data_IF_927047223942
#
_entry.id   IF_927047223942
#
_cell.length_a   1.000
_cell.length_b   1.000
_cell.length_c   1.000
_cell.angle_alpha   90.00
_cell.angle_beta   90.00
_cell.angle_gamma   90.00
#
_symmetry.space_group_name_H-M   'P 1'
#
loop_
_entity.id
_entity.type
_entity.pdbx_description
1 polymer ?
#
# COMPACT_ATOMS: atom_id res chain seq x y z
N UNK A 1 29.15 4.05 35.62
CA UNK A 1 27.86 4.02 35.69
C UNK A 1 26.87 2.50 35.94
N UNK A 2 25.46 2.47 36.49
CA UNK A 2 25.10 1.45 36.50
C UNK A 2 23.28 1.95 35.70
N UNK A 3 23.15 0.64 34.75
CA UNK A 3 21.90 0.81 34.65
C UNK A 3 21.50 -0.84 34.52
N UNK A 4 20.32 -0.48 34.79
CA UNK A 4 19.21 -2.11 35.17
C UNK A 4 17.63 -1.94 34.18
N UNK A 5 17.81 -3.25 33.96
CA UNK A 5 17.21 -3.73 32.77
C UNK A 5 16.32 -5.37 32.18
N UNK A 6 15.47 -5.99 31.39
CA UNK A 6 15.13 -6.78 31.20
C UNK A 6 16.30 -7.24 29.79
N UNK A 7 17.02 -7.90 29.43
CA UNK A 7 17.63 -8.66 28.32
C UNK A 7 16.78 -8.89 27.71
N UNK A 8 16.43 -8.67 26.54
CA UNK A 8 15.17 -8.48 25.63
C UNK A 8 15.72 -9.50 24.02
N UNK A 9 17.09 -8.81 23.28
CA UNK A 9 17.49 -9.67 22.15
C UNK A 9 18.95 -9.41 22.34
N UNK A 10 19.26 -10.30 21.95
CA UNK A 10 21.52 -10.07 21.27
C UNK A 10 20.58 -10.05 20.04
N UNK A 11 22.00 -8.97 19.89
CA UNK A 11 21.78 -8.95 18.00
C UNK A 11 22.59 -9.79 17.43
N UNK A 12 21.73 -10.34 16.29
CA UNK A 12 21.83 -11.32 15.06
C UNK A 12 23.17 -11.31 14.89
N UNK A 13 24.03 -10.03 14.01
CA UNK A 13 24.48 -9.45 13.15
C UNK A 13 26.23 -9.19 14.17
N UNK A 14 25.89 -9.14 15.21
CA UNK A 14 26.82 -8.67 16.28
C UNK A 14 26.64 -9.56 17.52
N UNK A 15 27.53 -10.21 18.28
CA UNK A 15 27.25 -11.35 19.36
C UNK A 15 27.47 -10.13 20.02
N UNK A 16 28.33 -9.40 20.44
CA UNK A 16 28.65 -8.75 21.78
C UNK A 16 27.35 -7.41 21.92
N UNK A 17 26.56 -7.29 21.00
CA UNK A 17 25.62 -6.43 21.22
C UNK A 17 24.49 -6.85 21.58
N UNK A 18 23.49 -6.35 22.79
CA UNK A 18 22.27 -6.49 23.19
C UNK A 18 21.43 -5.38 23.16
N UNK A 19 20.13 -5.78 23.27
CA UNK A 19 18.83 -4.72 23.69
C UNK A 19 18.77 -4.88 25.33
N UNK A 20 18.89 -3.57 26.19
CA UNK A 20 18.17 -4.08 27.46
C UNK A 20 16.68 -2.87 27.80
N UNK A 21 15.66 -3.03 28.07
CA UNK A 21 14.83 -2.54 28.39
C UNK A 21 14.55 -2.06 29.80
N UNK A 22 15.09 -1.08 29.97
CA UNK A 22 15.23 -0.52 31.56
C UNK A 22 13.63 -0.15 32.03
N UNK A 23 12.56 -0.11 31.48
CA UNK A 23 11.02 0.09 31.80
C UNK A 23 10.98 1.29 31.89
N UNK A 24 11.55 2.16 31.01
CA UNK A 24 11.60 3.66 30.48
C UNK A 24 11.56 4.03 29.04
N UNK A 25 13.09 2.98 29.04
CA UNK A 25 13.66 2.80 27.32
C UNK A 25 14.21 1.77 26.84
N UNK A 26 14.51 1.74 25.54
CA UNK A 26 15.26 0.69 25.02
C UNK A 26 16.74 1.43 25.41
N UNK A 27 17.86 0.26 25.57
CA UNK A 27 19.27 1.29 25.75
C UNK A 27 19.82 0.12 24.80
N UNK A 28 20.86 0.41 24.14
CA UNK A 28 21.57 -0.80 23.53
C UNK A 28 22.68 -0.66 24.03
N UNK A 29 22.94 -2.11 24.57
CA UNK A 29 24.18 -2.33 24.91
C UNK A 29 25.37 -3.18 24.26
N UNK A 30 26.55 -3.04 24.70
CA UNK A 30 28.11 -3.70 24.34
C UNK A 30 28.57 -4.25 25.07
N UNK A 31 28.84 -5.87 24.70
CA UNK A 31 29.66 -6.12 26.21
C UNK A 31 30.18 -7.13 25.33
N UNK A 32 31.27 -7.64 26.29
CA UNK A 32 32.55 -8.52 25.71
C UNK A 32 31.97 -9.75 26.43
N UNK A 33 31.17 -10.23 27.17
CA UNK A 33 30.24 -11.37 27.64
C UNK A 33 29.22 -11.41 27.28
N UNK A 34 28.60 -12.69 26.85
CA UNK A 34 27.17 -13.03 26.97
C UNK A 34 26.31 -13.15 27.40
N UNK A 35 25.35 -12.11 27.35
CA UNK A 35 24.19 -11.57 28.41
C UNK A 35 23.41 -12.27 28.14
N UNK A 36 22.15 -12.97 29.25
CA UNK A 36 21.33 -14.11 29.39
C UNK A 36 20.29 -13.23 29.01
N UNK A 37 19.59 -13.45 27.49
CA UNK A 37 17.99 -13.19 27.27
C UNK A 37 17.12 -13.53 28.10
N UNK A 38 16.31 -12.87 28.26
CA UNK A 38 14.78 -12.68 29.00
C UNK A 38 15.34 -12.90 30.39
N UNK A 39 16.45 -12.51 31.02
CA UNK A 39 16.98 -11.82 32.21
C UNK A 39 16.61 -10.64 32.69
N UNK A 40 16.73 -10.52 34.22
CA UNK A 40 16.81 -9.15 34.35
C UNK A 40 18.24 -8.78 35.16
N UNK A 41 19.36 -7.71 34.70
CA UNK A 41 20.74 -7.78 34.91
C UNK A 41 20.69 -6.55 35.19
N UNK A 42 21.41 -6.18 36.38
CA UNK A 42 22.50 -4.78 36.75
C UNK A 42 23.61 -4.63 35.92
N UNK A 43 23.95 -4.02 35.29
CA UNK A 43 24.68 -3.95 33.89
C UNK A 43 25.80 -2.43 34.81
N UNK A 44 27.06 -2.89 34.93
CA UNK A 44 27.95 -1.92 35.73
C UNK A 44 28.66 -1.45 34.50
N UNK A 45 29.49 0.14 34.09
CA UNK A 45 29.94 0.11 32.62
C UNK A 45 29.68 1.98 32.43
N UNK A 46 30.00 2.12 31.03
CA UNK A 46 30.24 3.79 30.43
C UNK A 46 29.31 3.49 29.52
N UNK A 47 28.22 5.00 29.08
CA UNK A 47 28.18 5.27 28.05
C UNK A 47 28.66 6.03 27.26
N UNK A 48 28.78 5.24 25.67
CA UNK A 48 29.67 5.95 24.59
C UNK A 48 28.52 6.71 24.03
N UNK A 49 28.96 7.26 22.79
CA UNK A 49 28.08 8.38 22.05
C UNK A 49 26.75 7.81 21.49
N UNK A 50 26.77 6.22 21.17
CA UNK A 50 25.61 5.24 20.83
C UNK A 50 25.43 4.17 21.63
N UNK A 51 25.86 3.98 22.81
CA UNK A 51 25.53 2.57 23.37
C UNK A 51 26.43 2.81 24.70
N UNK A 52 25.77 1.53 25.86
CA UNK A 52 26.29 1.25 26.88
C UNK A 52 27.58 0.33 27.17
N UNK A 53 28.43 0.61 26.92
CA UNK A 53 29.41 -0.07 27.24
C UNK A 53 29.42 -1.38 28.62
N UNK A 54 29.14 -2.38 28.64
CA UNK A 54 29.05 -3.12 30.02
C UNK A 54 30.46 -3.47 30.14
N UNK A 55 30.88 -3.93 31.21
CA UNK A 55 31.83 -4.12 32.00
C UNK A 55 31.64 -5.29 32.58
N UNK A 56 30.50 -5.19 33.30
CA UNK A 56 30.06 -6.61 34.23
C UNK A 56 28.78 -6.55 34.42
N UNK A 57 27.67 -7.66 34.93
CA UNK A 57 27.08 -8.03 34.81
C UNK A 57 26.55 -8.47 35.99
N UNK A 58 25.29 -8.56 36.44
CA UNK A 58 24.76 -9.12 37.86
C UNK A 58 23.03 -9.46 37.53
N UNK A 59 22.63 -10.83 37.44
CA UNK A 59 21.72 -10.91 37.40
C UNK A 59 21.26 -10.87 38.65
N UNK A 60 19.39 -10.03 38.47
CA UNK A 60 18.56 -9.32 39.97
C UNK A 60 17.52 -10.15 39.74
N UNK A 61 16.49 -10.04 40.92
CA UNK A 61 15.34 -10.19 41.01
C UNK A 61 14.47 -8.42 41.64
N UNK A 62 13.99 -8.35 40.61
CA UNK A 62 13.69 -7.14 41.01
C UNK A 62 11.82 -7.13 40.77
N UNK A 63 10.83 -7.23 41.44
CA UNK A 63 9.31 -7.32 41.34
C UNK A 63 8.94 -6.32 40.69
N UNK A 64 9.15 -4.94 40.93
CA UNK A 64 8.73 -3.66 40.99
C UNK A 64 9.24 -3.16 39.17
N UNK A 65 10.87 -3.72 39.26
CA UNK A 65 11.26 -3.40 37.82
C UNK A 65 10.61 -3.91 36.22
N UNK A 66 10.41 -5.69 37.19
CA UNK A 66 9.90 -6.25 36.11
C UNK A 66 8.41 -5.84 35.70
N UNK A 67 7.67 -5.54 36.89
CA UNK A 67 6.22 -4.51 36.56
C UNK A 67 6.61 -3.77 35.57
N UNK A 68 7.34 -2.53 35.91
CA UNK A 68 7.71 -1.39 35.34
C UNK A 68 7.87 -2.15 33.62
N UNK A 69 8.80 -2.56 33.78
CA UNK A 69 8.95 -3.20 32.22
C UNK A 69 8.34 -3.89 31.27
N UNK A 70 7.36 -4.48 32.05
CA UNK A 70 5.87 -5.35 31.57
C UNK A 70 4.76 -4.31 31.53
N UNK A 71 4.80 -3.21 31.81
CA UNK A 71 3.71 -1.92 31.78
C UNK A 71 4.28 -1.33 30.43
N UNK A 72 5.87 -1.11 29.88
CA UNK A 72 6.45 -0.08 28.74
C UNK A 72 6.62 -1.06 28.03
N UNK A 73 6.71 -2.80 28.01
CA UNK A 73 6.50 -3.45 26.91
C UNK A 73 4.85 -3.82 26.58
N UNK A 74 3.78 -2.94 27.41
CA UNK A 74 2.47 -3.91 26.74
C UNK A 74 1.72 -2.46 26.36
N UNK A 75 1.37 -2.64 24.82
CA UNK A 75 0.83 -1.67 24.00
C UNK A 75 -0.11 -1.82 24.61
N UNK A 76 -0.90 -0.03 24.66
CA UNK A 76 -2.24 -0.30 24.46
C UNK A 76 -2.59 1.33 23.48
N UNK A 77 -3.67 0.24 22.79
CA UNK A 77 -3.40 1.27 21.43
C UNK A 77 -4.68 2.54 21.94
N UNK A 78 -4.37 3.66 21.62
CA UNK A 78 -4.90 4.61 22.23
C UNK A 78 -6.03 4.95 21.43
N UNK A 79 -7.49 5.50 22.60
CA UNK A 79 -8.61 5.52 22.31
C UNK A 79 -8.73 6.67 20.69
N UNK A 80 -8.71 6.15 19.64
CA UNK A 80 -8.74 6.88 18.84
C UNK A 80 -9.98 6.97 18.33
N UNK A 81 -10.45 8.35 18.26
CA UNK A 81 -11.80 8.77 18.01
C UNK A 81 -11.94 8.46 15.95
N UNK A 82 -12.84 7.35 15.83
CA UNK A 82 -13.01 6.93 14.41
C UNK A 82 -13.56 8.00 13.89
N UNK A 83 -13.19 8.60 12.57
CA UNK A 83 -14.10 9.19 11.50
C UNK A 83 -15.47 8.25 11.52
N UNK A 84 -16.07 9.50 11.62
CA UNK A 84 -17.85 9.00 11.43
C UNK A 84 -18.14 9.79 9.89
N UNK A 85 -17.89 10.20 9.44
CA UNK A 85 -17.96 10.34 8.08
C UNK A 85 -17.84 8.77 6.97
N UNK A 86 -17.09 7.64 7.83
CA UNK A 86 -16.78 6.23 6.92
C UNK A 86 -17.19 5.36 7.71
N UNK A 87 -18.48 4.95 7.99
CA UNK A 87 -18.97 3.98 8.87
C UNK A 87 -18.61 2.47 8.94
N UNK A 88 -18.19 1.91 7.75
CA UNK A 88 -17.38 0.69 8.22
C UNK A 88 -16.00 0.96 8.55
N UNK A 89 -15.31 2.07 8.83
CA UNK A 89 -14.15 1.86 9.74
C UNK A 89 -14.56 1.70 11.33
N UNK A 90 -15.84 2.15 11.74
CA UNK A 90 -16.01 1.41 13.26
C UNK A 90 -16.28 -0.19 13.31
N UNK A 91 -16.50 -0.73 12.44
CA UNK A 91 -16.69 -1.69 12.05
C UNK A 91 -15.37 -2.75 12.23
N UNK A 92 -14.35 -2.10 11.52
CA UNK A 92 -12.92 -2.68 11.66
C UNK A 92 -12.11 -2.44 12.59
N UNK A 93 -12.67 -1.78 13.44
CA UNK A 93 -11.94 -1.32 15.12
C UNK A 93 -10.90 -2.34 15.82
N UNK A 94 -11.56 -4.03 15.80
CA UNK A 94 -10.58 -4.76 15.73
C UNK A 94 -9.76 -5.70 15.14
N UNK A 95 -9.80 -5.29 13.56
CA UNK A 95 -8.60 -5.19 12.66
C UNK A 95 -7.53 -4.25 12.81
N UNK A 96 -8.03 -2.94 12.90
CA UNK A 96 -6.91 -2.38 13.14
C UNK A 96 -6.08 -2.33 14.60
N UNK A 97 -6.99 -2.47 15.49
CA UNK A 97 -6.20 -3.01 16.82
C UNK A 97 -5.29 -4.19 16.90
N UNK A 98 -5.58 -5.66 16.16
CA UNK A 98 -4.86 -6.07 15.65
C UNK A 98 -3.95 -5.90 14.96
N UNK A 99 -3.88 -5.21 14.13
CA UNK A 99 -2.97 -4.65 12.76
C UNK A 99 -2.02 -3.75 13.99
N UNK A 100 -2.37 -2.72 14.60
CA UNK A 100 -1.47 -1.88 15.66
C UNK A 100 -0.64 -2.80 16.66
N UNK A 101 -1.80 -3.83 17.08
CA UNK A 101 -0.74 -4.09 18.37
C UNK A 101 0.56 -5.40 18.19
N UNK A 102 0.43 -6.11 16.18
CA UNK A 102 1.32 -6.78 15.80
C UNK A 102 2.45 -5.95 15.28
N UNK A 103 1.98 -4.46 15.17
CA UNK A 103 3.35 -3.41 14.58
C UNK A 103 4.04 -3.46 16.04
N UNK A 104 3.47 -3.21 16.98
CA UNK A 104 4.41 -2.48 18.24
C UNK A 104 5.06 -3.76 18.84
N UNK A 105 4.10 -4.93 18.82
CA UNK A 105 5.17 -6.32 19.09
C UNK A 105 6.41 -6.14 18.39
N UNK A 106 6.46 -6.50 17.13
CA UNK A 106 7.42 -6.68 16.17
C UNK A 106 8.41 -5.23 16.52
N UNK A 107 7.97 -4.20 16.67
CA UNK A 107 9.03 -2.98 17.16
C UNK A 107 9.46 -3.21 18.63
N UNK A 108 8.54 -3.58 19.70
CA UNK A 108 9.19 -3.79 21.14
C UNK A 108 10.38 -5.71 21.05
N UNK A 109 10.03 -6.44 20.16
CA UNK A 109 10.66 -7.77 19.82
C UNK A 109 11.63 -6.72 18.63
N UNK A 110 12.34 -6.41 18.75
CA UNK A 110 13.41 -5.47 17.46
C UNK A 110 13.19 -6.25 16.77
N UNK A 111 11.96 -6.89 15.88
CA UNK A 111 11.79 -7.62 14.73
C UNK A 111 12.05 -6.33 13.37
N UNK A 112 12.54 -6.76 12.54
CA UNK A 112 12.67 -6.33 11.18
C UNK A 112 10.97 -6.03 10.98
N UNK A 113 11.06 -4.91 10.43
CA UNK A 113 9.77 -4.42 9.47
C UNK A 113 10.19 -4.09 8.19
N UNK A 114 9.09 -4.47 6.81
CA UNK A 114 9.58 -4.15 5.95
C UNK A 114 8.01 -4.11 5.56
N UNK A 115 7.76 -3.01 4.81
CA UNK A 115 6.75 -2.41 3.99
C UNK A 115 6.72 -2.24 2.75
N UNK A 116 5.96 -3.16 2.22
CA UNK A 116 5.93 -3.02 0.88
C UNK A 116 4.76 -2.64 0.38
N UNK A 117 4.83 -1.58 -0.83
CA UNK A 117 3.05 -0.76 -1.05
C UNK A 117 3.49 -0.97 -2.50
N UNK A 118 2.09 -0.64 -3.57
CA UNK A 118 1.81 -0.38 -4.47
C UNK A 118 2.71 0.87 -5.08
N UNK A 119 2.56 0.89 -6.42
CA UNK A 119 3.49 2.18 -6.93
C UNK A 119 2.64 3.08 -7.54
N UNK A 120 1.25 3.19 -6.84
CA UNK A 120 0.27 4.28 -7.36
C UNK A 120 -0.09 5.15 -6.22
N UNK A 121 -0.61 6.58 -6.21
CA UNK A 121 -0.98 7.15 -5.04
C UNK A 121 -1.35 6.76 -3.80
N UNK A 122 -2.25 5.80 -4.35
CA UNK A 122 -3.27 5.19 -2.43
C UNK A 122 -1.60 4.69 -2.00
N UNK A 123 -1.47 3.79 -2.66
CA UNK A 123 0.19 2.68 -1.97
C UNK A 123 0.80 3.93 -1.96
N UNK A 124 1.63 4.64 -2.33
CA UNK A 124 2.75 5.33 -1.90
C UNK A 124 2.48 6.28 -0.30
N UNK A 125 1.51 6.54 -0.55
CA UNK A 125 0.73 7.56 0.29
C UNK A 125 0.55 6.62 1.35
N UNK A 126 -0.06 5.74 1.47
CA UNK A 126 -0.35 4.80 2.45
C UNK A 126 0.79 4.20 3.18
N UNK A 127 2.17 3.79 2.50
CA UNK A 127 3.36 3.50 2.89
C UNK A 127 3.96 4.76 3.72
N UNK A 128 3.76 6.18 2.97
CA UNK A 128 4.31 7.22 3.71
C UNK A 128 3.69 7.61 5.04
N UNK A 129 1.85 7.32 5.16
CA UNK A 129 1.55 7.11 6.53
C UNK A 129 2.16 6.64 7.73
N UNK A 130 1.77 4.72 7.05
CA UNK A 130 2.31 3.89 7.75
C UNK A 130 3.86 4.00 8.55
N UNK A 131 5.11 4.08 7.36
CA UNK A 131 6.14 4.73 8.16
C UNK A 131 6.38 5.67 8.93
N UNK A 132 5.19 6.81 9.14
CA UNK A 132 5.48 7.71 9.90
C UNK A 132 5.14 7.97 11.12
N UNK A 133 3.82 6.67 11.38
CA UNK A 133 3.42 6.25 12.39
C UNK A 133 4.00 5.62 13.35
N UNK A 134 4.95 4.33 12.21
CA UNK A 134 6.30 3.13 12.98
C UNK A 134 6.99 3.73 13.31
N UNK A 135 7.76 5.24 12.63
CA UNK A 135 8.69 5.47 13.19
C UNK A 135 8.77 6.84 14.26
N UNK A 136 7.30 7.60 14.36
CA UNK A 136 7.54 7.88 15.61
C UNK A 136 6.70 7.19 17.19
N UNK A 137 5.97 6.04 16.97
CA UNK A 137 5.72 5.38 17.94
C UNK A 137 6.96 4.73 18.31
N UNK A 138 8.30 4.18 17.58
CA UNK A 138 9.51 4.08 18.05
C UNK A 138 10.10 4.84 18.80
N UNK A 139 10.51 6.18 17.89
CA UNK A 139 10.97 7.36 18.93
C UNK A 139 10.54 7.76 19.63
N UNK A 140 9.68 7.71 20.38
CA UNK A 140 8.73 8.24 21.55
C UNK A 140 8.93 7.27 22.15
N UNK A 141 9.60 5.83 22.16
CA UNK A 141 9.79 4.92 23.13
C UNK A 141 11.07 4.76 23.49
N UNK A 142 11.93 5.57 22.54
CA UNK A 142 13.63 5.52 22.12
C UNK A 142 14.04 3.77 21.88
N UNK A 143 13.28 3.04 21.23
CA UNK A 143 13.24 1.73 20.76
C UNK A 143 13.83 1.92 19.53
N UNK A 144 15.03 1.02 19.19
CA UNK A 144 16.02 1.15 17.32
C UNK A 144 14.89 0.27 16.75
N UNK A 145 14.57 0.93 15.13
CA UNK A 145 13.56 0.53 14.26
C UNK A 145 14.50 0.29 13.42
N UNK A 146 13.92 -1.05 13.09
CA UNK A 146 14.67 -1.88 11.74
C UNK A 146 13.35 -1.73 10.51
N UNK A 147 13.09 -0.64 9.71
CA UNK A 147 12.23 -0.28 8.75
C UNK A 147 12.78 -0.45 7.86
N UNK A 148 12.69 -0.89 6.57
CA UNK A 148 12.48 -0.92 5.27
C UNK A 148 11.30 -0.43 4.22
N UNK A 149 11.10 0.56 3.26
CA UNK A 149 9.74 0.27 2.55
C UNK A 149 10.48 0.19 1.10
N UNK A 150 9.71 -0.56 0.42
CA UNK A 150 9.67 -0.83 -1.13
C UNK A 150 9.14 -0.87 -1.80
N UNK A 151 9.03 -0.31 -3.15
CA UNK A 151 7.86 0.14 -4.09
C UNK A 151 7.69 -1.46 -4.45
N UNK A 152 6.43 -2.08 -5.06
CA UNK A 152 6.51 -3.30 -5.58
C UNK A 152 5.65 -2.68 -7.12
N UNK A 153 6.07 -3.97 -7.93
CA UNK A 153 6.03 -3.52 -9.56
C UNK A 153 3.95 -3.38 -9.86
N UNK A 154 3.27 -3.44 -9.01
CA UNK A 154 1.92 -3.27 -8.88
C UNK A 154 1.13 -4.14 -7.95
N UNK A 155 0.19 -4.61 -8.08
CA UNK A 155 -0.95 -4.72 -7.17
C UNK A 155 -1.07 -6.17 -6.22
N UNK A 156 0.43 -7.17 -7.42
CA UNK A 156 0.34 -8.33 -7.27
C UNK A 156 1.52 -9.19 -6.40
N UNK A 157 1.74 -9.48 -5.29
CA UNK A 157 2.83 -9.46 -4.75
C UNK A 157 3.79 -10.82 -5.41
N UNK A 158 4.63 -11.28 -6.21
CA UNK A 158 4.92 -11.74 -7.22
C UNK A 158 6.54 -12.76 -6.52
N UNK A 159 5.99 -13.66 -7.24
CA UNK A 159 7.60 -15.02 -6.79
C UNK A 159 8.97 -13.66 -6.93
N UNK A 160 9.21 -12.78 -7.67
CA UNK A 160 10.18 -11.82 -7.75
C UNK A 160 10.17 -10.98 -6.09
N UNK A 161 9.54 -10.48 -6.21
CA UNK A 161 9.35 -9.75 -4.39
C UNK A 161 9.65 -10.68 -3.29
N UNK A 162 9.00 -12.44 -4.00
CA UNK A 162 9.37 -12.88 -2.52
C UNK A 162 10.53 -13.47 -2.33
N UNK A 163 10.99 -13.50 -3.62
CA UNK A 163 12.75 -13.94 -3.13
C UNK A 163 13.81 -12.83 -3.37
N UNK A 164 13.15 -11.48 -3.55
CA UNK A 164 14.04 -10.46 -3.18
C UNK A 164 13.80 -10.07 -1.22
N UNK A 165 12.50 -10.64 -0.75
CA UNK A 165 12.22 -10.73 0.67
C UNK A 165 12.96 -11.63 1.29
N UNK A 166 12.90 -12.96 0.62
CA UNK A 166 13.70 -13.79 0.90
C UNK A 166 15.19 -13.69 1.31
N UNK A 167 15.45 -13.08 0.68
CA UNK A 167 17.16 -12.58 0.36
C UNK A 167 17.83 -11.27 1.55
N UNK A 168 16.68 -10.53 1.57
CA UNK A 168 17.14 -9.03 2.81
C UNK A 168 16.82 -8.97 3.56
N UNK A 169 15.38 -10.07 3.92
CA UNK A 169 14.68 -10.46 5.62
C UNK A 169 14.99 -11.54 6.17
N UNK A 170 15.19 -11.46 7.33
CA UNK A 170 15.33 -12.32 8.78
C UNK A 170 14.44 -12.85 8.73
N UNK A 171 14.27 -14.63 8.89
CA UNK A 171 13.36 -15.11 9.39
C UNK A 171 12.42 -14.29 10.54
N UNK A 172 10.93 -14.70 10.83
CA UNK A 172 10.46 -14.06 11.95
C UNK A 172 10.37 -12.19 12.04
N UNK A 173 10.82 -11.78 10.79
CA UNK A 173 10.12 -10.31 10.29
C UNK A 173 8.52 -9.74 9.95
N UNK A 174 8.54 -8.79 10.22
CA UNK A 174 6.97 -8.79 10.01
C UNK A 174 7.00 -7.73 8.80
N UNK A 175 6.24 -9.01 7.67
CA UNK A 175 5.93 -8.26 6.03
C UNK A 175 4.59 -7.43 5.98
N UNK A 176 4.58 -6.24 5.62
CA UNK A 176 3.37 -5.42 5.59
C UNK A 176 3.12 -5.18 4.09
N UNK A 177 1.84 -5.93 3.40
CA UNK A 177 1.93 -5.65 2.02
C UNK A 177 0.68 -4.51 1.72
N UNK A 178 0.79 -3.29 1.35
CA UNK A 178 -0.40 -2.18 1.31
C UNK A 178 -0.58 -2.30 -0.18
N UNK A 179 -1.81 -1.95 -0.13
CA UNK A 179 -2.43 -1.86 -1.52
C UNK A 179 -2.28 -2.94 -2.44
N UNK A 180 -1.63 -4.24 -1.82
CA UNK A 180 -1.40 -5.22 -2.92
C UNK A 180 -1.83 -6.43 -2.05
N UNK A 181 -1.41 -7.73 -2.93
CA UNK A 181 -1.25 -8.62 -2.21
C UNK A 181 -2.43 -9.66 -1.72
N UNK A 182 -4.11 -8.71 -1.94
CA UNK A 182 -4.79 -9.29 -1.64
C UNK A 182 -5.70 -10.57 -2.27
N UNK A 183 -5.08 -10.03 -3.59
CA UNK A 183 -5.63 -10.95 -5.12
C UNK A 183 -5.14 -12.54 -5.10
N UNK A 184 -5.62 -13.11 -6.48
CA UNK A 184 -5.40 -14.74 -6.07
C UNK A 184 -3.99 -14.92 -6.90
N UNK A 185 -3.37 -14.50 -7.44
CA UNK A 185 -2.53 -14.29 -8.27
C UNK A 185 -1.16 -13.85 -7.14
N UNK A 186 -1.24 -13.35 -5.76
CA UNK A 186 -0.20 -12.83 -4.95
C UNK A 186 -0.01 -14.58 -4.01
N UNK A 187 -1.06 -15.28 -4.14
CA UNK A 187 -1.18 -16.63 -3.30
C UNK A 187 -0.18 -17.42 -3.26
N UNK A 188 0.49 -18.00 -4.12
CA UNK A 188 1.82 -18.78 -3.99
C UNK A 188 3.01 -18.10 -3.42
N UNK A 189 3.17 -16.79 -4.03
CA UNK A 189 4.27 -16.08 -3.01
C UNK A 189 3.73 -15.62 -1.49
N UNK A 190 2.67 -15.68 -1.22
CA UNK A 190 2.16 -15.47 0.18
C UNK A 190 2.28 -16.81 0.71
N UNK A 191 2.00 -17.75 0.15
CA UNK A 191 2.03 -19.25 0.74
C UNK A 191 3.69 -19.34 1.35
N UNK A 192 4.29 -19.48 0.35
CA UNK A 192 6.26 -19.29 0.58
C UNK A 192 6.91 -18.19 1.76
N UNK A 193 6.00 -17.07 1.54
CA UNK A 193 6.57 -16.22 2.71
C UNK A 193 6.20 -16.21 3.81
N UNK A 194 4.71 -16.65 3.98
CA UNK A 194 4.06 -17.02 5.48
C UNK A 194 4.93 -18.26 6.11
N UNK A 195 5.74 -18.86 5.52
CA UNK A 195 6.70 -20.24 6.08
C UNK A 195 8.07 -19.48 7.11
N UNK A 196 8.12 -18.14 6.38
CA UNK A 196 9.23 -17.25 6.99
C UNK A 196 8.78 -16.09 7.78
N UNK A 197 7.78 -15.22 7.51
CA UNK A 197 7.75 -14.28 8.05
C UNK A 197 6.15 -14.09 8.58
N UNK A 198 5.57 -12.79 9.37
CA UNK A 198 4.32 -12.81 9.96
C UNK A 198 3.92 -11.53 8.40
N UNK A 199 2.65 -11.87 8.34
CA UNK A 199 2.17 -11.55 6.88
C UNK A 199 1.29 -10.59 7.48
N UNK A 200 1.21 -9.28 7.01
CA UNK A 200 -0.07 -8.07 7.54
C UNK A 200 -0.52 -7.87 5.77
N UNK A 201 -1.68 -7.72 5.33
CA UNK A 201 -2.12 -7.02 4.47
C UNK A 201 -3.02 -5.59 4.70
N UNK A 202 -3.07 -5.02 4.10
CA UNK A 202 -4.13 -3.51 4.12
C UNK A 202 -4.09 -3.56 2.69
N UNK A 203 -5.36 -3.80 2.55
CA UNK A 203 -5.95 -3.47 1.02
C UNK A 203 -7.21 -3.63 0.95
N UNK A 204 -7.75 -3.23 -0.24
CA UNK A 204 -9.20 -2.47 -0.58
C UNK A 204 -9.96 -2.74 -1.26
N UNK A 205 -9.04 -3.92 -2.19
CA UNK A 205 -9.30 -4.91 -3.55
C UNK A 205 -9.96 -5.60 -3.09
N UNK A 206 -10.90 -6.31 -4.05
CA UNK A 206 -11.81 -7.53 -3.60
C UNK A 206 -10.81 -8.91 -3.74
N UNK A 207 -10.70 -9.29 -2.44
CA UNK A 207 -9.74 -10.70 -2.14
C UNK A 207 -10.32 -11.66 -3.03
N UNK A 208 -9.28 -12.70 -2.95
CA UNK A 208 -9.50 -13.70 -2.74
C UNK A 208 -10.12 -15.17 -1.78
N UNK A 209 -10.74 -15.53 -2.17
CA UNK A 209 -11.38 -16.45 -1.18
C UNK A 209 -10.51 -17.02 -0.30
N UNK A 210 -9.32 -17.30 -0.32
CA UNK A 210 -8.30 -18.78 0.07
C UNK A 210 -7.13 -17.26 0.65
N UNK A 211 -6.75 -16.24 1.06
CA UNK A 211 -5.71 -15.93 1.74
C UNK A 211 -6.17 -15.78 3.55
N UNK A 212 -7.22 -16.12 3.88
CA UNK A 212 -7.05 -16.14 5.70
C UNK A 212 -6.39 -17.35 6.54
N UNK A 213 -5.46 -17.49 5.62
CA UNK A 213 -4.64 -19.21 6.33
C UNK A 213 -2.99 -19.13 6.08
N UNK A 214 -3.07 -17.65 5.32
CA UNK A 214 -1.49 -17.61 5.30
C UNK A 214 -1.13 -16.14 5.61
N UNK A 215 -1.89 -15.44 6.27
CA UNK A 215 -2.14 -13.67 6.41
C UNK A 215 -2.74 -13.75 7.98
N UNK A 216 -1.59 -13.33 8.80
CA UNK A 216 -2.02 -13.08 10.30
C UNK A 216 -3.04 -11.86 10.47
N UNK A 217 -2.75 -10.89 10.12
CA UNK A 217 -3.51 -9.88 9.97
C UNK A 217 -4.38 -9.29 8.59
N UNK A 218 -5.07 -8.94 7.98
CA UNK A 218 -6.24 -8.99 7.08
C UNK A 218 -6.75 -8.13 7.43
N UNK A 219 -6.44 -6.52 7.18
CA UNK A 219 -7.30 -4.98 7.06
C UNK A 219 -7.85 -5.28 5.67
N UNK A 220 -8.65 -5.42 5.49
CA UNK A 220 -10.24 -4.97 4.33
C UNK A 220 -11.24 -4.77 4.66
N UNK A 221 -11.93 -3.60 4.13
CA UNK A 221 -13.13 -2.99 3.85
C UNK A 221 -13.97 -4.70 3.67
N UNK A 222 -13.58 -5.36 2.38
CA UNK A 222 -14.35 -6.86 2.19
C UNK A 222 -14.16 -7.70 3.86
N UNK A 223 -13.68 -7.61 4.39
CA UNK A 223 -13.66 -8.02 5.75
C UNK A 223 -15.03 -8.06 6.71
N UNK A 224 -15.75 -6.85 6.68
CA UNK A 224 -16.84 -5.73 7.32
C UNK A 224 -17.96 -6.91 6.66
N UNK A 225 -19.25 -7.59 7.42
CA UNK A 225 -20.24 -7.94 6.92
C UNK A 225 -21.29 -6.66 6.52
N UNK A 226 -22.06 -6.94 4.92
CA UNK A 226 -22.82 -5.67 4.23
C UNK A 226 -21.69 -4.32 4.36
N UNK A 227 -20.41 -4.29 4.05
CA UNK A 227 -20.04 -2.99 4.25
C UNK A 227 -20.44 -2.21 2.31
N UNK A 228 -21.32 -1.28 2.45
CA UNK A 228 -21.34 -0.48 1.22
C UNK A 228 -20.31 0.02 0.71
N UNK A 229 -20.38 -0.24 -0.59
CA UNK A 229 -19.03 0.25 -1.19
C UNK A 229 -17.33 0.25 -0.75
N UNK A 230 -17.46 -1.13 -0.39
CA UNK A 230 -15.71 -1.17 0.25
C UNK A 230 -14.77 -1.05 -0.54
N UNK A 231 -14.83 -0.53 -1.67
CA UNK A 231 -13.53 0.25 -2.38
C UNK A 231 -13.38 1.57 -2.31
N UNK A 232 -14.32 2.09 -1.80
CA UNK A 232 -13.97 3.41 -1.09
C UNK A 232 -13.53 3.93 -0.03
N UNK A 233 -12.78 2.83 1.00
CA UNK A 233 -12.13 2.77 1.90
C UNK A 233 -10.85 2.40 1.55
N UNK A 234 -9.91 3.33 0.65
CA UNK A 234 -9.22 3.02 0.24
C UNK A 234 -7.58 3.07 1.32
N UNK A 235 -6.42 2.23 0.65
CA UNK A 235 -5.24 2.00 1.61
C UNK A 235 -4.98 2.63 1.99
N UNK A 236 -4.68 4.28 2.18
CA UNK A 236 -4.29 5.25 2.44
C UNK A 236 -5.42 5.38 3.84
N UNK A 237 -6.83 5.81 3.42
CA UNK A 237 -7.57 5.72 4.91
C UNK A 237 -7.15 4.74 5.99
N UNK A 238 -7.39 3.32 5.56
CA UNK A 238 -6.77 2.26 6.41
C UNK A 238 -5.63 1.82 7.50
N UNK A 239 -4.49 2.57 6.22
CA UNK A 239 -3.25 2.77 6.95
C UNK A 239 -3.16 4.05 8.16
N UNK A 240 -3.88 5.08 7.56
CA UNK A 240 -4.36 6.03 8.90
C UNK A 240 -4.87 5.61 9.75
N UNK A 241 -5.67 4.83 9.88
CA UNK A 241 -5.90 4.43 11.08
C UNK A 241 -5.13 3.73 12.31
N UNK A 242 -4.36 2.57 10.95
CA UNK A 242 -3.46 1.85 12.05
C UNK A 242 -2.35 3.02 12.63
N UNK A 243 -1.81 4.13 11.65
CA UNK A 243 -0.99 5.10 12.23
C UNK A 243 -1.38 5.73 13.43
N UNK A 244 -2.35 6.51 13.32
CA UNK A 244 -2.96 7.60 14.73
C UNK A 244 -3.01 6.77 15.78
N UNK A 245 -3.32 5.32 15.86
CA UNK A 245 -3.70 4.07 17.13
C UNK A 245 -1.77 4.01 17.41
N UNK A 246 -0.94 3.80 16.63
CA UNK A 246 0.49 4.03 17.09
C UNK A 246 0.87 5.23 17.68
N UNK A 247 0.86 6.61 16.93
CA UNK A 247 0.93 7.30 17.60
C UNK A 247 -0.04 8.62 17.08
N UNK A 248 -0.62 9.20 18.53
CA UNK A 248 -1.80 9.75 18.19
C UNK A 248 -1.85 11.55 17.15
N UNK A 249 -0.35 11.47 18.37
CA UNK A 249 0.05 13.04 18.20
C UNK A 249 0.27 13.46 16.78
N UNK A 250 0.99 12.20 15.74
CA UNK A 250 1.19 12.78 14.09
C UNK A 250 0.03 12.62 13.20
N UNK A 251 -1.50 12.86 14.01
CA UNK A 251 -2.65 12.90 13.02
C UNK A 251 -2.91 13.79 12.41
N UNK A 252 -2.00 14.97 12.48
CA UNK A 252 -2.06 16.50 11.82
C UNK A 252 -1.73 16.51 11.00
N UNK A 253 -0.22 15.66 11.17
CA UNK A 253 0.84 15.78 9.92
C UNK A 253 0.42 14.75 8.65
N UNK A 254 -0.71 13.32 8.78
CA UNK A 254 -0.55 12.67 8.11
C UNK A 254 -1.92 13.07 7.40
N UNK A 255 -2.82 13.57 8.23
CA UNK A 255 -4.48 13.85 7.50
C UNK A 255 -4.49 14.16 6.34
N UNK A 256 -3.34 15.08 5.51
CA UNK A 256 -3.06 15.60 4.18
C UNK A 256 -3.26 14.54 3.31
N UNK A 257 -1.95 13.16 3.65
CA UNK A 257 -1.87 12.43 2.90
C UNK A 257 -3.02 11.40 2.63
N UNK A 258 -3.92 11.03 3.47
CA UNK A 258 -5.09 10.52 3.81
C UNK A 258 -6.32 11.11 2.39
N UNK A 259 -6.27 12.52 2.60
CA UNK A 259 -7.10 12.84 1.73
C UNK A 259 -6.71 12.78 0.33
N UNK A 260 -5.24 13.12 -0.13
CA UNK A 260 -4.59 12.78 -1.31
C UNK A 260 -5.09 11.40 -1.63
N UNK A 261 -4.71 10.43 -1.03
CA UNK A 261 -5.09 8.95 -0.91
C UNK A 261 -6.22 8.57 -1.71
N UNK A 262 -7.46 9.55 -0.71
CA UNK A 262 -8.85 9.32 -1.27
C UNK A 262 -9.63 9.92 -2.38
N UNK A 263 -8.57 11.24 -2.78
CA UNK A 263 -9.02 11.56 -3.72
C UNK A 263 -8.49 10.73 -5.30
N UNK A 264 -6.97 10.52 -5.30
CA UNK A 264 -6.22 9.62 -6.23
C UNK A 264 -7.53 8.17 -6.52
N UNK A 265 -8.03 7.47 -5.71
CA UNK A 265 -8.86 6.43 -6.06
C UNK A 265 -10.24 7.08 -6.30
N UNK A 266 -10.84 8.36 -5.99
CA UNK A 266 -12.07 8.47 -6.24
C UNK A 266 -12.69 7.61 -5.49
N UNK A 267 -12.51 7.78 -4.50
CA UNK A 267 -13.49 7.45 -2.89
C UNK A 267 -14.79 8.25 -2.81
N UNK A 268 -15.38 7.42 -2.48
CA UNK A 268 -16.98 8.29 -2.41
C UNK A 268 -16.69 9.47 -0.70
N UNK A 269 -15.85 9.52 -0.06
CA UNK A 269 -15.44 9.96 1.02
C UNK A 269 -14.25 11.02 0.86
N UNK A 270 -14.44 11.27 -0.47
CA UNK A 270 -13.14 12.06 -0.79
C UNK A 270 -13.70 13.44 -0.20
N UNK A 271 -13.12 14.55 -0.34
CA UNK A 271 -13.47 15.80 -0.10
C UNK A 271 -13.21 16.47 -1.19
N UNK A 272 -14.55 17.26 -1.38
CA UNK A 272 -14.97 18.14 -2.53
C UNK A 272 -13.91 19.39 -2.96
N UNK A 273 -12.77 19.79 -2.16
CA UNK A 273 -11.80 20.40 -1.99
C UNK A 273 -10.66 19.46 -3.61
N UNK A 274 -10.13 20.18 -4.15
CA UNK A 274 -9.00 19.31 -5.14
C UNK A 274 -8.02 19.84 -4.65
N UNK A 275 -6.95 18.64 -4.16
CA UNK A 275 -5.70 18.63 -4.43
C UNK A 275 -4.60 18.30 -5.34
N UNK A 276 -4.16 19.36 -5.96
CA UNK A 276 -3.48 18.67 -6.86
C UNK A 276 -1.54 17.79 -6.28
N UNK A 277 -1.71 17.81 -5.02
CA UNK A 277 -0.39 16.66 -4.40
C UNK A 277 -0.76 14.79 -5.28
N UNK A 278 -2.02 15.21 -4.96
CA UNK A 278 -2.49 13.47 -5.20
C UNK A 278 -2.36 13.11 -6.90
N UNK A 279 -2.67 14.42 -7.65
CA UNK A 279 -2.08 14.06 -9.51
C UNK A 279 -0.76 14.05 -9.43
N UNK A 280 0.31 14.49 -8.27
CA UNK A 280 1.61 14.76 -8.49
C UNK A 280 2.32 13.54 -8.20
N UNK A 281 1.56 13.01 -7.09
CA UNK A 281 2.35 11.33 -6.43
C UNK A 281 2.70 10.62 -7.78
N UNK A 282 1.04 10.48 -8.32
CA UNK A 282 1.10 9.58 -9.51
C UNK A 282 2.07 10.16 -10.64
N UNK A 283 2.14 11.41 -11.20
CA UNK A 283 2.93 11.86 -11.71
C UNK A 283 4.73 11.47 -12.21
N UNK A 284 4.95 11.40 -10.77
CA UNK A 284 6.29 11.20 -10.39
C UNK A 284 6.08 9.90 -10.24
N UNK A 285 4.83 8.96 -9.86
CA UNK A 285 5.48 7.88 -9.99
C UNK A 285 5.78 6.86 -11.50
N UNK A 286 5.15 7.42 -12.73
CA UNK A 286 5.23 7.16 -13.42
C UNK A 286 6.23 7.72 -14.31
N UNK A 287 6.64 8.76 -13.97
CA UNK A 287 7.63 9.21 -14.95
C UNK A 287 9.17 9.13 -14.26
N UNK A 288 9.59 8.16 -13.26
CA UNK A 288 10.46 7.48 -12.87
C UNK A 288 10.69 6.33 -13.46
N UNK A 289 12.07 6.36 -13.77
CA UNK A 289 12.70 5.38 -14.23
C UNK A 289 13.31 4.46 -13.70
N UNK A 290 13.37 4.54 -12.11
CA UNK A 290 13.83 3.78 -10.82
C UNK A 290 12.62 3.73 -9.66
N UNK A 291 12.08 3.39 -8.67
CA UNK A 291 11.43 3.47 -7.91
C UNK A 291 11.94 4.60 -6.86
N UNK A 292 10.83 5.56 -6.42
CA UNK A 292 11.42 6.75 -5.78
C UNK A 292 11.35 6.29 -3.92
N UNK A 293 11.95 7.14 -3.14
CA UNK A 293 12.02 6.86 -1.81
C UNK A 293 10.65 7.47 -1.48
N UNK A 294 9.86 7.01 -0.06
CA UNK A 294 9.02 8.06 0.40
C UNK A 294 9.35 9.04 1.08
N UNK A 295 9.84 9.28 1.23
CA UNK A 295 10.99 10.45 1.75
C UNK A 295 11.16 11.62 0.37
N UNK A 296 11.29 11.02 -0.47
CA UNK A 296 11.22 12.26 -1.43
C UNK A 296 9.81 12.49 -1.98
N UNK A 297 8.91 11.55 -1.55
CA UNK A 297 7.31 11.95 -1.89
C UNK A 297 7.23 13.17 -1.22
N UNK A 298 7.44 12.73 0.36
CA UNK A 298 7.03 13.39 1.57
C UNK A 298 7.80 15.08 1.41
N UNK A 299 8.83 14.94 1.34
CA UNK A 299 9.78 16.48 0.60
C UNK A 299 9.03 17.25 -0.22
N UNK A 300 8.91 16.45 -1.25
CA UNK A 300 8.29 17.45 -2.62
C UNK A 300 6.43 17.49 -2.19
N UNK A 301 5.73 17.09 -1.29
CA UNK A 301 4.82 17.20 -1.23
C UNK A 301 4.34 18.58 -0.32
N UNK A 302 4.93 18.42 0.75
CA UNK A 302 5.77 19.81 1.75
C UNK A 302 6.19 20.85 1.04
N UNK A 303 6.31 20.83 -0.04
CA UNK A 303 7.00 22.08 -1.00
C UNK A 303 5.51 22.75 -1.99
N UNK A 304 4.99 23.75 -1.92
CA UNK A 304 3.75 24.14 -2.41
C UNK A 304 4.38 24.40 -3.71
N UNK A 305 5.30 25.19 -4.06
CA UNK A 305 5.85 25.84 -5.32
C UNK A 305 6.20 24.66 -6.32
N UNK A 306 7.12 23.65 -6.00
CA UNK A 306 7.18 22.70 -6.68
C UNK A 306 6.14 21.78 -7.46
N UNK A 307 5.26 21.70 -6.25
CA UNK A 307 4.03 21.09 -6.14
C UNK A 307 3.21 21.62 -7.60
N UNK A 308 2.81 22.94 -7.64
CA UNK A 308 2.01 23.78 -8.46
C UNK A 308 3.27 23.81 -9.72
N UNK A 309 4.30 23.76 -9.88
CA UNK A 309 5.37 23.63 -11.32
C UNK A 309 4.96 22.11 -12.04
N UNK A 310 4.86 21.21 -10.92
CA UNK A 310 4.74 19.81 -11.28
C UNK A 310 3.48 19.47 -11.98
N UNK A 311 2.38 20.17 -10.96
CA UNK A 311 1.23 20.19 -12.12
C UNK A 311 0.83 21.13 -13.02
N UNK A 312 1.37 22.13 -13.22
CA UNK A 312 1.54 22.49 -14.49
C UNK A 312 1.90 22.19 -15.63
N UNK A 313 3.11 20.82 -15.51
CA UNK A 313 3.74 20.45 -16.45
C UNK A 313 2.60 19.20 -16.71
N UNK A 314 2.15 18.42 -15.51
CA UNK A 314 1.14 17.42 -15.93
C UNK A 314 -0.13 17.60 -16.63
N UNK A 315 -0.46 18.42 -16.63
CA UNK A 315 -1.52 19.18 -17.23
C UNK A 315 -1.27 19.29 -18.55
N UNK A 316 -0.13 19.95 -18.76
CA UNK A 316 0.20 20.04 -20.46
C UNK A 316 0.51 19.18 -21.44
N UNK A 317 1.31 17.67 -20.38
CA UNK A 317 1.23 16.34 -20.57
C UNK A 317 0.09 15.67 -20.78
N UNK A 318 -0.66 15.63 -19.86
CA UNK A 318 -2.18 15.01 -20.05
C UNK A 318 -2.76 15.48 -20.97
N UNK A 319 -3.05 16.58 -21.47
CA UNK A 319 -3.52 17.53 -22.56
C UNK A 319 -3.42 17.23 -24.12
N UNK A 320 -1.78 17.34 -24.45
CA UNK A 320 -1.25 16.92 -25.18
C UNK A 320 -1.79 15.03 -25.48
N UNK A 321 -1.88 14.42 -24.36
CA UNK A 321 -1.67 12.93 -24.60
C UNK A 321 -3.87 12.62 -25.30
N UNK A 322 -4.37 13.35 -24.39
CA UNK A 322 -5.66 13.75 -24.68
C UNK A 322 -6.11 14.21 -26.16
N UNK A 323 -5.16 15.01 -26.62
CA UNK A 323 -5.64 15.85 -27.74
C UNK A 323 -5.41 14.51 -29.13
N UNK A 324 -4.22 13.70 -28.84
CA UNK A 324 -3.95 13.02 -29.50
C UNK A 324 -4.63 11.53 -29.76
N UNK A 325 -5.25 11.18 -28.77
CA UNK A 325 -6.11 10.13 -28.52
C UNK A 325 -7.29 10.48 -29.23
N UNK A 326 -7.84 11.56 -28.86
CA UNK A 326 -9.15 11.95 -29.17
C UNK A 326 -9.19 11.49 -31.00
N UNK A 327 -8.06 12.22 -31.51
CA UNK A 327 -8.30 12.32 -33.16
C UNK A 327 -7.87 10.95 -33.29
N UNK A 328 -7.81 9.90 -32.62
CA UNK A 328 -7.38 8.08 -33.07
C UNK A 328 -8.94 7.86 -32.91
N UNK A 329 -9.69 8.26 -31.71
CA UNK A 329 -10.58 7.63 -31.37
C UNK A 329 -11.71 7.20 -32.29
N UNK A 330 -12.03 5.87 -32.27
CA UNK A 330 -13.40 5.50 -33.27
C UNK A 330 -14.65 5.38 -32.02
N UNK A 331 -16.02 6.41 -32.15
CA UNK A 331 -16.72 6.25 -31.71
C UNK A 331 -18.07 5.37 -32.26
N UNK A 332 -18.78 4.54 -31.38
CA UNK A 332 -19.87 3.81 -32.44
C UNK A 332 -20.90 4.34 -31.39
N UNK A 333 -22.00 4.87 -32.04
CA UNK A 333 -23.20 5.07 -31.54
C UNK A 333 -23.94 4.17 -31.20
N UNK A 334 -25.10 4.28 -29.99
CA UNK A 334 -26.34 2.82 -29.68
C UNK A 334 -26.59 3.04 -28.36
N UNK A 335 -26.82 2.03 -28.39
CA UNK A 335 -28.10 1.87 -26.43
C UNK A 335 -26.70 2.71 -25.73
N UNK A 336 -25.34 2.01 -25.67
CA UNK A 336 -24.11 2.63 -25.24
C UNK A 336 -23.29 3.28 -26.49
N UNK A 337 -22.60 4.54 -26.02
CA UNK A 337 -21.33 5.03 -26.50
C UNK A 337 -20.31 4.31 -26.49
N UNK A 338 -19.56 3.97 -27.91
CA UNK A 338 -18.53 3.24 -27.17
C UNK A 338 -17.52 3.52 -27.68
N UNK A 339 -16.20 3.61 -27.39
CA UNK A 339 -15.33 4.28 -27.47
C UNK A 339 -13.98 3.86 -27.63
N UNK A 340 -13.41 3.63 -28.87
CA UNK A 340 -11.85 2.64 -28.74
C UNK A 340 -10.97 3.51 -29.36
N UNK A 341 -9.53 3.26 -29.00
CA UNK A 341 -8.56 3.56 -29.33
C UNK A 341 -7.45 3.26 -28.92
N UNK A 342 -6.57 2.84 -29.86
CA UNK A 342 -4.93 2.66 -30.13
C UNK A 342 -3.94 3.47 -29.68
N UNK A 343 -3.71 3.47 -28.36
CA UNK A 343 -3.05 4.56 -27.74
C UNK A 343 -1.33 3.85 -27.54
N UNK A 344 -0.83 2.93 -28.57
CA UNK A 344 -0.11 2.51 -28.22
C UNK A 344 1.41 3.60 -28.91
N UNK A 345 0.96 4.77 -29.48
CA UNK A 345 1.99 5.78 -30.01
C UNK A 345 1.75 6.75 -28.67
N UNK A 346 1.22 6.96 -28.06
CA UNK A 346 0.79 7.57 -26.83
C UNK A 346 1.28 7.74 -25.81
N UNK A 347 1.08 6.42 -25.38
CA UNK A 347 1.45 5.50 -24.29
C UNK A 347 2.80 4.74 -24.49
N UNK A 348 3.88 5.22 -23.14
CA UNK A 348 5.26 4.65 -23.15
C UNK A 348 5.68 4.62 -21.99
N UNK A 349 6.28 3.27 -21.86
CA UNK A 349 7.39 2.96 -20.43
C UNK A 349 7.47 4.65 -20.12
N UNK A 350 7.70 4.97 -18.63
CA UNK A 350 8.26 5.54 -18.00
C UNK A 350 8.10 7.25 -18.38
N UNK A 351 6.58 7.56 -19.21
CA UNK A 351 6.07 8.87 -19.68
C UNK A 351 4.83 9.06 -18.88
N UNK A 352 4.57 10.00 -19.15
CA UNK A 352 2.71 10.65 -18.86
C UNK A 352 2.80 11.12 -19.75
N UNK A 353 1.27 10.78 -20.28
CA UNK A 353 0.64 10.12 -19.30
C UNK A 353 0.53 8.56 -18.99
N UNK A 354 0.28 7.90 -18.28
CA UNK A 354 -0.07 6.29 -18.19
C UNK A 354 -1.14 6.21 -19.02
N UNK A 355 -1.55 4.69 -19.51
CA UNK A 355 -2.87 4.60 -19.81
C UNK A 355 -4.10 4.62 -19.34
N UNK A 356 -4.20 4.39 -17.46
CA UNK A 356 -5.06 4.47 -16.77
C UNK A 356 -5.41 6.04 -16.60
N UNK A 357 -4.46 7.35 -16.70
CA UNK A 357 -4.92 8.34 -16.96
C UNK A 357 -5.38 8.73 -17.69
N UNK A 358 -4.51 8.61 -19.08
CA UNK A 358 -5.27 9.07 -20.41
C UNK A 358 -6.64 8.01 -20.34
N UNK A 359 -6.78 7.08 -19.56
CA UNK A 359 -8.18 7.02 -20.08
C UNK A 359 -9.36 7.73 -19.40
N UNK A 360 -9.37 7.99 -18.21
CA UNK A 360 -10.25 8.75 -17.10
C UNK A 360 -9.98 9.84 -17.74
N UNK A 361 -9.18 10.72 -18.79
CA UNK A 361 -9.21 11.94 -19.48
C UNK A 361 -9.81 11.58 -20.79
N UNK A 362 -10.40 10.81 -21.38
CA UNK A 362 -10.81 10.30 -22.68
C UNK A 362 -12.31 10.26 -22.24
N UNK A 363 -12.19 9.10 -21.33
CA UNK A 363 -13.78 8.93 -20.79
C UNK A 363 -14.54 9.93 -19.97
N UNK A 364 -13.62 10.82 -19.13
CA UNK A 364 -14.44 12.01 -18.65
C UNK A 364 -15.05 13.12 -20.23
N UNK A 365 -14.09 12.90 -21.48
CA UNK A 365 -14.55 13.72 -22.77
C UNK A 365 -15.52 13.11 -22.70
N UNK A 366 -15.63 11.91 -23.41
CA UNK A 366 -16.22 11.45 -23.96
C UNK A 366 -17.97 11.29 -23.19
N UNK A 367 -18.17 11.22 -21.87
CA UNK A 367 -18.94 11.29 -20.95
C UNK A 367 -19.91 12.97 -21.01
N UNK A 368 -18.96 14.04 -21.01
CA UNK A 368 -19.63 15.46 -20.59
C UNK A 368 -21.46 15.07 -20.78
N UNK A 369 -21.72 14.77 -21.97
CA UNK A 369 -23.38 14.80 -22.25
C UNK A 369 -24.21 13.73 -21.40
N UNK A 370 -23.58 13.14 -20.19
CA UNK A 370 -24.37 12.46 -19.47
C UNK A 370 -25.10 10.74 -20.51
N UNK A 371 -24.37 10.54 -21.51
CA UNK A 371 -25.05 9.69 -22.39
C UNK A 371 -24.19 8.58 -21.81
N UNK A 372 -24.97 7.00 -21.75
CA UNK A 372 -24.17 6.01 -21.34
C UNK A 372 -23.19 5.73 -22.73
N UNK A 373 -21.71 5.70 -21.41
CA UNK A 373 -20.16 5.96 -22.57
C UNK A 373 -19.78 4.83 -21.39
N UNK A 374 -19.34 3.78 -22.97
CA UNK A 374 -17.57 3.13 -22.14
C UNK A 374 -17.00 3.26 -23.08
N UNK A 375 -15.54 2.95 -22.89
CA UNK A 375 -14.25 3.38 -23.17
C UNK A 375 -13.12 2.40 -23.12
N UNK A 376 -12.44 1.67 -24.77
CA UNK A 376 -11.81 0.77 -24.73
C UNK A 376 -10.89 1.46 -25.02
N UNK A 377 -9.65 1.66 -24.59
CA UNK A 377 -7.97 1.88 -24.73
C UNK A 377 -7.71 0.76 -24.75
N UNK A 378 -6.76 0.97 -25.49
CA UNK A 378 -5.22 -0.50 -25.92
C UNK A 378 -4.03 0.08 -26.14
N UNK A 379 -3.39 -0.79 -25.74
CA UNK A 379 -1.66 -0.81 -26.85
C UNK A 379 -1.50 -2.11 -27.15
N UNK A 380 -0.12 -2.41 -27.30
CA UNK A 380 0.43 -3.68 -27.88
C UNK A 380 0.14 -5.08 -26.76
N UNK A 381 0.21 -4.25 -25.74
CA UNK A 381 0.45 -5.48 -24.47
C UNK A 381 -0.93 -5.15 -23.48
N UNK A 382 -1.47 -4.30 -23.55
CA UNK A 382 -2.51 -3.81 -22.46
C UNK A 382 -3.89 -3.53 -23.08
N UNK A 383 -5.25 -3.64 -22.29
CA UNK A 383 -6.27 -3.01 -22.84
C UNK A 383 -7.10 -2.73 -20.86
N UNK A 384 -7.48 -1.49 -21.42
CA UNK A 384 -8.61 -0.82 -19.99
C UNK A 384 -9.43 -0.60 -20.84
N UNK A 385 -10.52 -0.82 -19.75
CA UNK A 385 -11.96 -0.75 -19.61
C UNK A 385 -12.45 0.55 -18.62
N UNK A 386 -13.18 1.22 -19.10
CA UNK A 386 -13.98 2.77 -18.64
C UNK A 386 -15.22 2.59 -19.02
N UNK A 387 -16.20 3.35 -17.98
CA UNK A 387 -17.42 3.58 -18.23
C UNK A 387 -18.15 4.09 -16.92
N UNK A 388 -19.10 5.42 -17.39
CA UNK A 388 -19.85 5.83 -16.09
C UNK A 388 -21.05 4.92 -16.05
N UNK A 389 -21.88 5.54 -14.71
CA UNK A 389 -22.71 4.78 -14.43
C UNK A 389 -24.04 4.43 -15.20
N UNK A 390 -24.43 5.52 -15.88
CA UNK A 390 -25.22 5.31 -16.58
C UNK A 390 -24.93 3.99 -18.02
N UNK A 391 -23.93 3.67 -17.88
CA UNK A 391 -23.71 2.65 -18.77
C UNK A 391 -23.29 1.15 -18.50
N UNK A 392 -23.00 1.37 -17.32
CA UNK A 392 -23.21 0.10 -16.05
C UNK A 392 -24.82 -0.53 -16.02
N UNK A 393 -25.75 0.83 -15.86
CA UNK A 393 -26.87 0.53 -15.61
C UNK A 393 -27.80 -0.09 -16.80
N UNK A 394 -26.66 0.40 -18.03
CA UNK A 394 -27.38 -0.47 -19.55
C UNK A 394 -26.84 -1.60 -19.46
N UNK A 395 -26.07 -2.27 -19.02
CA UNK A 395 -25.28 -3.23 -19.02
C UNK A 395 -23.57 -3.78 -19.21
N UNK A 396 -22.98 -2.66 -19.31
CA UNK A 396 -21.79 -2.47 -19.26
C UNK A 396 -21.61 -3.00 -18.26
N UNK A 397 -20.20 -4.67 -18.00
CA UNK A 397 -19.52 -4.78 -17.27
C UNK A 397 -18.16 -5.43 -17.70
N UNK A 398 -17.08 -4.36 -17.06
CA UNK A 398 -15.47 -5.60 -16.84
C UNK A 398 -15.74 -6.63 -16.61
N UNK A 399 -15.88 -6.81 -15.45
CA UNK A 399 -16.09 -8.03 -14.45
C UNK A 399 -17.21 -9.22 -15.13
N UNK A 400 -17.38 -9.01 -15.97
CA UNK A 400 -18.35 -9.96 -17.28
C UNK A 400 -17.49 -10.43 -18.40
N UNK A 401 -16.62 -9.48 -18.86
CA UNK A 401 -15.79 -9.51 -19.94
C UNK A 401 -14.32 -10.10 -19.79
N UNK A 402 -13.84 -9.49 -18.73
CA UNK A 402 -12.38 -10.14 -18.41
C UNK A 402 -12.73 -11.63 -18.66
N UNK A 403 -13.33 -12.14 -17.49
CA UNK A 403 -13.51 -13.80 -17.20
C UNK A 403 -13.41 -14.43 -18.40
N UNK A 404 -13.82 -14.25 -19.38
CA UNK A 404 -14.52 -14.17 -21.08
C UNK A 404 -13.46 -14.47 -21.54
N UNK A 405 -12.69 -13.22 -21.19
CA UNK A 405 -11.65 -13.27 -22.26
C UNK A 405 -10.23 -14.17 -21.35
N UNK A 406 -10.00 -13.94 -20.15
CA UNK A 406 -9.19 -15.17 -19.32
C UNK A 406 -9.55 -16.60 -19.69
N UNK A 407 -10.59 -16.99 -19.78
CA UNK A 407 -11.15 -18.57 -19.72
C UNK A 407 -10.34 -18.79 -21.60
N UNK A 408 -10.64 -17.72 -22.83
CA UNK A 408 -10.22 -18.17 -23.61
C UNK A 408 -8.47 -17.79 -23.83
N UNK A 409 -8.19 -16.51 -23.70
CA UNK A 409 -7.16 -16.64 -23.88
C UNK A 409 -5.86 -16.63 -22.36
N UNK A 410 -6.34 -17.15 -21.10
CA UNK A 410 -5.04 -17.41 -19.99
C UNK A 410 -4.05 -18.05 -20.26
N UNK A 411 -4.41 -18.92 -20.86
CA UNK A 411 -2.90 -19.87 -21.39
C UNK A 411 -2.01 -19.51 -21.63
N UNK A 412 -2.06 -18.23 -22.52
CA UNK A 412 -1.48 -17.17 -23.18
C UNK A 412 -0.80 -16.01 -22.43
N UNK A 413 -0.79 -16.43 -21.17
CA UNK A 413 -0.58 -15.00 -20.19
C UNK A 413 -1.31 -14.00 -20.08
N UNK A 414 -2.47 -13.92 -21.01
CA UNK A 414 -3.43 -13.32 -19.92
C UNK A 414 -3.80 -13.27 -18.39
N UNK A 415 -3.82 -11.46 -18.40
CA UNK A 415 -3.90 -11.44 -16.63
C UNK A 415 -4.96 -10.18 -16.85
N UNK A 416 -5.22 -9.83 -15.76
CA UNK A 416 -6.55 -8.67 -15.79
C UNK A 416 -7.06 -8.57 -14.31
N UNK A 417 -7.82 -7.56 -14.44
CA UNK A 417 -9.13 -7.04 -13.22
C UNK A 417 -9.51 -5.82 -12.90
N UNK A 418 -9.96 -5.95 -12.28
CA UNK A 418 -10.79 -4.53 -11.98
C UNK A 418 -12.19 -4.17 -11.17
N UNK A 419 -12.46 -3.18 -11.28
CA UNK A 419 -14.16 -3.06 -10.83
C UNK A 419 -15.01 -3.44 -12.42
N UNK A 420 -16.69 -3.08 -11.92
CA UNK A 420 -17.47 -3.15 -13.01
C UNK A 420 -17.24 -2.17 -14.16
N UNK A 421 -17.23 -0.91 -14.17
CA UNK A 421 -16.93 0.10 -14.37
C UNK A 421 -15.12 0.33 -15.15
N UNK A 422 -14.87 0.06 -14.48
CA UNK A 422 -12.84 0.23 -14.45
C UNK A 422 -11.83 -0.56 -14.12
N UNK A 423 -11.72 -1.29 -15.83
CA UNK A 423 -10.59 -2.47 -15.20
C UNK A 423 -9.53 -2.22 -16.07
N UNK A 424 -8.28 -3.15 -16.24
CA UNK A 424 -7.11 -3.39 -16.83
C UNK A 424 -6.95 -4.65 -17.16
N UNK A 425 -6.17 -5.21 -18.23
CA UNK A 425 -5.88 -6.41 -18.79
C UNK A 425 -4.30 -6.31 -19.11
N UNK A 426 -3.61 -7.47 -18.90
CA UNK A 426 -2.35 -7.31 -20.05
C UNK A 426 -2.54 -8.58 -20.29
N UNK A 427 -0.91 -8.68 -21.60
CA UNK A 427 -1.72 -10.14 -22.17
C UNK A 427 0.30 -9.83 -23.32
N UNK A 428 0.36 -10.93 -23.64
CA UNK A 428 1.29 -10.92 -25.04
C UNK A 428 0.90 -10.22 -26.12
N UNK A 429 2.48 -9.38 -26.46
CA UNK A 429 1.85 -8.80 -27.84
C UNK A 429 1.35 -9.17 -29.24
N UNK A 430 1.64 -10.50 -29.13
CA UNK A 430 1.49 -11.77 -30.46
C UNK A 430 -0.04 -11.86 -30.54
N UNK A 431 -0.84 -11.52 -28.95
CA UNK A 431 -2.34 -11.82 -29.49
C UNK A 431 -3.23 -10.78 -29.04
N UNK A 432 -2.70 -9.43 -28.86
CA UNK A 432 -3.25 -8.02 -28.70
C UNK A 432 -4.33 -7.84 -29.69
N UNK A 433 -4.53 -8.64 -31.20
CA UNK A 433 -5.63 -8.15 -32.16
C UNK A 433 -6.68 -8.83 -31.74
N UNK A 434 -6.16 -10.54 -31.17
CA UNK A 434 -7.44 -11.11 -31.36
C UNK A 434 -7.90 -10.65 -29.91
N UNK A 435 -7.61 -10.71 -28.73
CA UNK A 435 -7.83 -10.01 -27.83
C UNK A 435 -8.64 -8.67 -27.71
N UNK A 436 -8.25 -7.80 -28.14
CA UNK A 436 -8.81 -6.45 -28.55
C UNK A 436 -10.01 -6.61 -29.33
N UNK A 437 -10.16 -7.32 -30.20
CA UNK A 437 -11.31 -8.29 -31.29
C UNK A 437 -12.49 -8.60 -30.60
N UNK A 438 -11.94 -9.41 -29.71
CA UNK A 438 -12.76 -10.44 -28.86
C UNK A 438 -13.63 -9.35 -28.24
N UNK A 439 -12.67 -8.18 -27.22
CA UNK A 439 -13.61 -7.27 -26.43
C UNK A 439 -14.69 -6.32 -26.94
N UNK A 440 -13.98 -6.28 -28.21
CA UNK A 440 -14.51 -5.41 -29.11
C UNK A 440 -15.93 -5.40 -28.98
N UNK A 441 -16.13 -6.73 -29.33
CA UNK A 441 -16.78 -7.46 -30.09
C UNK A 441 -18.04 -7.80 -28.92
N UNK A 442 -17.91 -8.33 -27.70
CA UNK A 442 -18.42 -8.44 -26.36
C UNK A 442 -19.24 -7.35 -25.96
N UNK A 443 -18.31 -6.08 -26.22
CA UNK A 443 -18.92 -4.49 -25.78
C UNK A 443 -20.01 -4.35 -26.86
N UNK A 444 -19.99 -4.27 -28.23
CA UNK A 444 -20.63 -3.91 -29.46
C UNK A 444 -22.28 -4.80 -28.92
N UNK A 445 -21.98 -6.14 -28.53
CA UNK A 445 -23.06 -6.71 -28.50
C UNK A 445 -24.26 -6.25 -27.57
N UNK A 446 -23.66 -5.37 -26.88
CA UNK A 446 -24.69 -4.48 -25.56
C UNK A 446 -25.47 -3.34 -26.42
N UNK A 447 -25.00 -3.06 -27.67
CA UNK A 447 -25.76 -2.02 -28.80
C UNK A 447 -26.96 -2.88 -29.42
N UNK A 448 -27.29 -4.27 -29.58
CA UNK A 448 -27.60 -5.15 -30.33
C UNK A 448 -29.14 -5.30 -28.71
#
# INVERSE_FOLDING_TARGET
MKITGLIIKADSLNTTRFYVCTGNEMVTVDSHEELPVGKLLELTGEYTHYFFKAEEFKEISDKQLEKKVGEFLKFISPEAKLFTDAPALLQMSNLFENATEAIAKAVFELRPIKIRYDGDCDGILAGLILKKGIETFAANRKIPLFLRCQQSGGAVYREKDWEEDKATLMEGSLLILLDHGGNQESKPSLENSAKRFEIMVVDHHPPAPLHKHYIMNFVSPFNVKNCAEPSSYNTGMLSFEISRRLALEIEDTILPYRYYSMQADTSSFRKKEFFPQAVIVDYLAVTASEPRSLEYYDKTLANSNLVNELYSEEKVKIQSGLEKAISKAKVTEGKIRIVSCDVSGIVKKNTYPSLSKLHNAVQIRFSQDNQPTASLLYTKNNLSFRANHSAAEKGFSANKIIPVLREEFGNYGFTGGGHNVAASTRFPQDYAKQIVSTALKMVNQLNE
#
